data_IF_475518933354
#
_entry.id   IF_475518933354
#
_cell.length_a   1.000
_cell.length_b   1.000
_cell.length_c   1.000
_cell.angle_alpha   90.00
_cell.angle_beta   90.00
_cell.angle_gamma   90.00
#
_symmetry.space_group_name_H-M   'P 1'
#
loop_
_entity.id
_entity.type
_entity.pdbx_description
1 polymer ?
#
# COMPACT_ATOMS: atom_id res chain seq x y z
N UNK A 1 4.76 2.64 -18.23
CA UNK A 1 3.48 3.03 -17.74
C UNK A 1 3.75 4.35 -17.53
N UNK A 2 2.63 5.11 -17.64
CA UNK A 2 2.67 6.81 -18.34
C UNK A 2 3.29 8.05 -16.86
N UNK A 3 4.07 7.39 -16.01
CA UNK A 3 4.46 8.68 -15.16
C UNK A 3 3.95 9.13 -14.41
N UNK A 4 2.24 9.49 -14.36
CA UNK A 4 1.15 10.13 -12.98
C UNK A 4 1.37 9.37 -12.08
N UNK A 5 1.86 10.60 -10.83
CA UNK A 5 1.66 11.02 -9.76
C UNK A 5 0.43 10.54 -8.87
N UNK A 6 -0.04 9.26 -8.49
CA UNK A 6 -1.17 9.59 -7.79
C UNK A 6 -0.99 9.83 -6.34
N UNK A 7 -1.66 10.88 -5.71
CA UNK A 7 -1.63 11.02 -3.99
C UNK A 7 -2.85 10.78 -3.23
N UNK A 8 -2.64 10.04 -2.26
CA UNK A 8 -3.72 9.59 -1.24
C UNK A 8 -3.27 8.77 -0.03
N UNK A 9 -4.14 8.05 0.31
CA UNK A 9 -3.86 6.78 1.30
C UNK A 9 -4.24 5.71 0.97
N UNK A 10 -3.92 4.65 1.14
CA UNK A 10 -4.60 3.58 1.08
C UNK A 10 -5.58 2.96 1.73
N UNK A 11 -6.73 3.11 1.07
CA UNK A 11 -7.67 2.09 2.22
C UNK A 11 -7.97 1.22 1.92
N UNK A 12 -7.48 0.17 1.03
CA UNK A 12 -7.60 -1.32 1.28
C UNK A 12 -6.75 -1.92 -0.09
N UNK A 13 -7.05 -3.36 -0.28
CA UNK A 13 -5.77 -3.93 -0.96
C UNK A 13 -6.39 -4.98 -1.07
N UNK A 14 -6.14 -6.00 -2.06
CA UNK A 14 -5.63 -7.07 -2.86
C UNK A 14 -4.83 -7.51 -3.37
N UNK A 15 -5.26 -9.10 -3.82
CA UNK A 15 -3.59 -9.76 -4.87
C UNK A 15 -3.53 -8.81 -6.03
N UNK A 16 -4.08 -7.67 -6.57
CA UNK A 16 -4.09 -6.96 -7.98
C UNK A 16 -4.54 -5.84 -7.81
N UNK A 17 -4.75 -5.31 -6.89
CA UNK A 17 -5.28 -3.85 -7.15
C UNK A 17 -5.25 -3.03 -5.56
N UNK A 18 -5.08 -1.81 -5.47
CA UNK A 18 -5.33 -1.19 -4.42
C UNK A 18 -6.07 0.20 -4.53
N UNK A 19 -6.91 0.28 -3.61
CA UNK A 19 -7.69 1.10 -3.24
C UNK A 19 -7.42 2.82 -2.69
N UNK A 20 -7.52 3.76 -3.47
CA UNK A 20 -6.70 4.86 -2.89
C UNK A 20 -7.63 5.60 -2.82
N UNK A 21 -7.85 6.48 -1.80
CA UNK A 21 -8.43 7.65 -1.34
C UNK A 21 -7.83 9.09 -1.00
N UNK A 22 -8.11 10.03 -1.87
CA UNK A 22 -7.98 11.18 -1.93
C UNK A 22 -8.96 12.24 -1.83
N UNK A 23 -9.50 12.63 -3.02
CA UNK A 23 -11.39 13.71 -2.50
C UNK A 23 -12.40 12.68 -2.60
N UNK A 24 -12.02 11.38 -3.77
CA UNK A 24 -12.34 10.55 -4.12
C UNK A 24 -11.83 8.80 -3.90
N UNK A 25 -12.44 7.52 -3.37
CA UNK A 25 -11.81 6.07 -3.86
C UNK A 25 -11.35 6.28 -4.96
N UNK A 26 -10.93 5.36 -5.52
CA UNK A 26 -9.65 5.04 -6.66
C UNK A 26 -9.81 3.71 -6.62
N UNK A 27 -10.00 2.59 -7.28
CA UNK A 27 -9.15 1.22 -8.09
C UNK A 27 -7.88 1.85 -8.84
N UNK A 28 -6.74 1.52 -7.87
CA UNK A 28 -5.22 1.36 -8.90
C UNK A 28 -4.54 -0.30 -9.12
N UNK A 29 -4.78 -0.49 -10.10
CA UNK A 29 -4.24 -1.76 -10.71
C UNK A 29 -3.05 -1.59 -10.38
N UNK A 30 -2.68 -2.64 -9.80
CA UNK A 30 -0.86 -3.33 -9.51
C UNK A 30 0.38 -3.07 -10.38
N UNK A 31 -0.43 -3.72 -11.77
CA UNK A 31 0.57 -3.74 -13.08
C UNK A 31 0.54 -2.47 -13.84
N UNK A 32 -0.19 -1.37 -13.21
CA UNK A 32 0.01 0.33 -13.69
C UNK A 32 0.79 0.50 -12.68
N UNK A 33 1.06 0.26 -11.63
CA UNK A 33 1.79 1.03 -10.41
C UNK A 33 3.31 0.78 -10.81
N UNK A 34 4.63 1.66 -10.55
CA UNK A 34 5.91 1.78 -11.58
C UNK A 34 6.58 1.10 -9.58
N UNK A 35 5.92 2.38 -8.68
CA UNK A 35 6.80 2.73 -7.82
C UNK A 35 5.77 3.56 -6.31
N UNK A 36 5.96 2.72 -5.45
CA UNK A 36 5.10 3.49 -4.03
C UNK A 36 6.19 4.12 -3.13
N UNK A 37 6.27 5.48 -2.83
CA UNK A 37 6.88 6.31 -1.74
C UNK A 37 6.03 7.01 -0.80
N UNK A 38 6.26 6.04 0.20
CA UNK A 38 5.43 6.30 1.60
C UNK A 38 6.15 8.24 1.94
N UNK A 39 5.02 8.25 2.84
CA UNK A 39 4.65 9.91 3.00
C UNK A 39 5.53 10.40 3.89
N UNK A 40 5.91 9.38 4.69
CA UNK A 40 7.01 9.15 6.10
C UNK A 40 7.41 7.21 6.10
N UNK A 41 8.78 7.40 7.28
CA UNK A 41 9.19 6.05 6.85
C UNK A 41 8.44 4.92 7.71
N UNK A 42 8.24 3.96 7.19
CA UNK A 42 6.99 2.59 7.51
C UNK A 42 7.89 1.93 8.71
N UNK A 43 7.51 2.24 9.85
CA UNK A 43 7.98 0.45 10.89
C UNK A 43 7.24 -0.33 10.51
N UNK A 44 7.74 -1.21 10.29
CA UNK A 44 7.66 -2.79 9.72
C UNK A 44 7.76 -3.82 11.03
N UNK A 45 7.82 -3.12 11.98
CA UNK A 45 8.19 -4.14 13.34
C UNK A 45 7.44 -5.45 13.69
N UNK A 46 5.98 -5.50 13.09
CA UNK A 46 5.04 -5.66 13.61
C UNK A 46 4.59 -7.44 12.97
N UNK A 47 5.61 -7.70 12.29
CA UNK A 47 5.80 -9.07 11.83
C UNK A 47 6.85 -10.20 12.17
N UNK A 48 7.63 -9.89 13.09
CA UNK A 48 8.78 -10.76 13.57
C UNK A 48 8.05 -11.47 15.07
N UNK A 49 7.39 -10.34 16.06
CA UNK A 49 7.10 -11.26 17.13
C UNK A 49 5.66 -11.82 17.49
N UNK A 50 5.32 -12.66 16.51
CA UNK A 50 3.86 -13.17 16.99
C UNK A 50 4.75 -14.66 16.76
N UNK A 51 5.85 -15.00 16.06
CA UNK A 51 6.20 -17.07 16.43
C UNK A 51 7.08 -17.49 17.01
N UNK A 52 7.22 -16.49 18.29
CA UNK A 52 8.01 -17.22 19.53
C UNK A 52 7.14 -17.39 21.16
N UNK A 53 5.98 -17.15 20.98
CA UNK A 53 5.57 -17.47 22.20
C UNK A 53 4.28 -18.82 22.08
N UNK A 54 4.17 -19.54 21.44
CA UNK A 54 3.67 -20.99 21.67
C UNK A 54 5.05 -21.54 21.96
N UNK A 55 5.74 -22.37 22.93
CA UNK A 55 6.45 -23.35 23.64
C UNK A 55 5.28 -23.76 24.97
#
# INVERSE_FOLDING_TARGET
VNGIKLQGQVESFDQYVVLLRNTVTQMVYKHAISTIVPGRAVNFSTAAETAESEQ
#
